data_IF_976610909056
#
_entry.id   IF_976610909056
#
_cell.length_a   1.000
_cell.length_b   1.000
_cell.length_c   1.000
_cell.angle_alpha   90.00
_cell.angle_beta   90.00
_cell.angle_gamma   90.00
#
_symmetry.space_group_name_H-M   'P 1'
#
loop_
_entity.id
_entity.type
_entity.pdbx_description
1 polymer ?
#
# COMPACT_ATOMS: atom_id res chain seq x y z
N UNK A 1 -4.55 -5.09 -20.31
CA UNK A 1 -3.61 -3.59 -19.68
C UNK A 1 -2.09 -4.31 -19.06
N UNK A 2 -1.76 -3.52 -19.08
CA UNK A 2 -0.59 -3.74 -17.95
C UNK A 2 -1.16 -2.81 -16.47
N UNK A 3 -1.54 -4.24 -16.16
CA UNK A 3 -1.56 -4.22 -14.77
C UNK A 3 -0.53 -3.19 -14.16
N UNK A 4 -1.57 -2.22 -13.37
CA UNK A 4 -0.65 -1.19 -12.40
C UNK A 4 -0.79 -0.72 -11.40
N UNK A 5 -0.42 -1.31 -10.42
CA UNK A 5 -0.57 -0.97 -8.77
C UNK A 5 -0.70 0.58 -8.81
N UNK A 6 -1.30 0.68 -7.88
CA UNK A 6 -1.07 1.89 -7.23
C UNK A 6 -1.22 2.01 -5.72
N UNK A 7 -0.55 2.29 -4.32
CA UNK A 7 -0.28 2.40 -3.17
C UNK A 7 0.04 3.14 -2.48
N UNK A 8 -0.76 3.32 -1.44
CA UNK A 8 -0.23 3.96 -0.35
C UNK A 8 -0.58 3.38 1.19
N UNK A 9 0.49 4.33 1.88
CA UNK A 9 0.40 3.59 3.82
C UNK A 9 1.22 4.91 4.54
N UNK A 10 1.61 3.75 5.37
CA UNK A 10 2.55 4.48 6.48
C UNK A 10 3.97 3.46 6.76
N UNK A 11 4.99 4.19 7.56
CA UNK A 11 5.82 3.58 7.62
C UNK A 11 5.93 4.16 9.17
N UNK A 12 6.62 3.15 9.95
CA UNK A 12 6.71 3.26 11.48
C UNK A 12 8.52 2.58 11.65
N UNK A 13 9.42 3.83 12.17
CA UNK A 13 11.15 3.46 12.00
C UNK A 13 10.63 3.15 13.12
N UNK A 14 11.03 1.90 13.69
CA UNK A 14 11.80 1.38 14.64
C UNK A 14 13.12 1.03 15.52
N UNK A 15 13.28 1.26 16.27
CA UNK A 15 14.75 1.01 16.54
C UNK A 15 15.20 2.44 17.44
N UNK A 16 16.75 2.98 17.09
CA UNK A 16 17.17 4.29 17.67
C UNK A 16 17.41 4.51 16.47
N UNK A 17 16.95 5.40 15.79
CA UNK A 17 16.53 6.13 14.91
C UNK A 17 17.50 7.67 15.41
N UNK A 18 18.26 8.32 14.47
CA UNK A 18 18.67 9.20 14.59
C UNK A 18 18.23 10.32 13.21
N UNK A 19 18.36 11.30 13.61
CA UNK A 19 17.67 13.02 12.99
C UNK A 19 18.74 12.88 11.66
N UNK A 20 19.54 12.57 11.49
CA UNK A 20 20.28 12.71 10.15
C UNK A 20 20.55 11.42 9.55
N UNK A 21 20.13 10.34 9.94
CA UNK A 21 20.24 8.95 9.57
C UNK A 21 18.72 8.81 8.75
N UNK A 22 17.37 8.73 9.67
CA UNK A 22 16.32 9.05 9.07
C UNK A 22 16.68 10.17 8.15
N UNK A 23 16.66 11.08 7.89
CA UNK A 23 16.27 12.29 6.92
C UNK A 23 17.74 11.42 6.04
N UNK A 24 18.50 10.84 5.43
CA UNK A 24 19.53 10.49 4.55
C UNK A 24 18.97 9.18 4.09
N UNK A 25 18.36 8.66 4.93
CA UNK A 25 17.10 7.55 4.47
C UNK A 25 16.24 7.51 3.12
N UNK A 26 15.44 9.02 4.11
CA UNK A 26 14.09 9.08 3.18
C UNK A 26 15.05 10.04 1.77
N UNK A 27 15.78 10.42 1.76
CA UNK A 27 16.37 11.79 0.70
C UNK A 27 17.04 10.32 -0.02
N UNK A 28 18.25 9.27 -0.13
CA UNK A 28 18.37 8.45 -0.86
C UNK A 28 17.26 7.53 -1.45
N UNK A 29 16.01 7.00 -0.61
CA UNK A 29 15.32 6.79 -0.77
C UNK A 29 14.66 6.82 -1.84
N UNK A 30 13.98 7.98 -1.59
CA UNK A 30 13.38 8.96 -2.90
C UNK A 30 14.45 9.49 -3.99
N UNK A 31 15.77 9.71 -4.02
CA UNK A 31 16.40 9.50 -4.96
C UNK A 31 16.64 8.18 -5.88
N UNK A 32 16.76 6.86 -5.50
CA UNK A 32 16.62 5.92 -6.10
C UNK A 32 15.25 5.69 -6.14
N UNK A 33 14.29 6.08 -5.72
CA UNK A 33 12.95 5.03 -6.44
C UNK A 33 11.96 5.47 -6.56
N UNK A 34 12.19 6.99 -6.76
CA UNK A 34 11.06 8.33 -7.24
C UNK A 34 11.28 8.42 -8.79
N UNK A 35 11.31 7.16 -9.11
CA UNK A 35 11.51 7.37 -10.70
C UNK A 35 10.49 8.03 -11.64
N UNK A 36 10.05 9.60 -11.21
CA UNK A 36 9.45 10.31 -12.17
C UNK A 36 9.52 10.69 -13.86
N UNK A 37 10.36 9.66 -14.26
CA UNK A 37 10.35 9.62 -15.44
C UNK A 37 9.71 8.29 -16.70
N UNK A 38 9.39 7.63 -15.61
CA UNK A 38 8.98 5.86 -15.61
C UNK A 38 7.52 6.25 -15.20
N UNK A 39 6.47 5.25 -15.30
CA UNK A 39 5.44 5.15 -15.29
C UNK A 39 5.05 4.24 -13.64
N UNK A 40 6.29 4.11 -13.44
CA UNK A 40 6.45 3.93 -11.83
C UNK A 40 7.15 4.50 -10.90
N UNK A 41 6.99 4.49 -9.24
CA UNK A 41 7.75 4.97 -8.56
C UNK A 41 7.18 4.55 -7.48
N UNK A 42 8.26 4.62 -6.05
CA UNK A 42 7.87 4.99 -4.59
C UNK A 42 8.47 5.88 -4.30
N UNK A 43 7.44 6.48 -3.13
CA UNK A 43 8.31 7.87 -2.78
C UNK A 43 7.78 7.76 -0.92
N UNK A 44 8.69 7.83 0.12
CA UNK A 44 7.89 8.29 1.23
C UNK A 44 7.80 10.06 1.52
N UNK A 45 6.99 10.51 1.71
CA UNK A 45 6.60 11.58 2.29
C UNK A 45 6.02 12.14 3.43
N UNK A 46 5.49 13.46 3.82
CA UNK A 46 5.07 13.58 5.33
C UNK A 46 5.54 12.85 6.60
N UNK A 47 6.75 13.37 6.39
CA UNK A 47 7.59 12.72 7.64
C UNK A 47 7.44 13.19 8.57
N UNK A 48 7.60 12.54 9.70
CA UNK A 48 7.99 13.03 11.62
C UNK A 48 8.90 12.32 11.58
N UNK A 49 9.53 12.65 12.69
CA UNK A 49 11.28 11.94 13.01
C UNK A 49 10.50 12.22 14.44
N UNK A 50 10.19 13.14 14.82
CA UNK A 50 9.58 13.33 16.71
C UNK A 50 8.75 11.73 16.91
N UNK A 51 8.08 11.33 15.95
CA UNK A 51 7.43 10.23 15.95
C UNK A 51 7.85 8.91 15.56
N UNK A 52 8.72 8.64 14.75
CA UNK A 52 9.53 7.88 13.85
C UNK A 52 8.16 7.56 12.49
N UNK A 53 7.25 8.51 12.03
CA UNK A 53 6.67 7.91 10.91
C UNK A 53 6.76 8.53 9.68
N UNK A 54 6.19 8.36 8.56
CA UNK A 54 6.27 8.65 7.30
C UNK A 54 4.87 8.41 6.98
N UNK A 55 4.97 9.08 5.69
CA UNK A 55 3.77 8.18 4.96
C UNK A 55 4.84 7.63 3.15
N UNK A 56 4.15 7.05 2.76
CA UNK A 56 4.67 5.92 1.55
C UNK A 56 3.68 5.83 0.30
N UNK A 57 3.62 6.07 -0.62
CA UNK A 57 3.09 5.93 -1.86
C UNK A 57 3.76 5.17 -2.85
N UNK A 58 3.26 4.66 -4.37
CA UNK A 58 3.73 4.05 -5.20
C UNK A 58 3.25 3.57 -6.46
N UNK A 59 3.49 3.72 -7.69
CA UNK A 59 3.26 3.31 -9.03
C UNK A 59 3.88 1.82 -9.29
N UNK A 60 3.46 1.16 -9.62
CA UNK A 60 4.28 -0.20 -10.06
C UNK A 60 3.55 -1.31 -10.91
N UNK A 61 4.27 -1.98 -10.88
CA UNK A 61 3.75 -3.23 -11.91
C UNK A 61 3.21 -4.57 -11.02
N UNK A 62 2.05 -4.76 -11.60
CA UNK A 62 1.51 -5.98 -11.40
C UNK A 62 0.81 -5.32 -9.30
N UNK A 63 1.90 -6.17 -8.37
CA UNK A 63 1.47 -5.33 -7.04
C UNK A 63 1.83 -4.68 -6.35
N UNK A 64 2.07 -3.51 -5.75
CA UNK A 64 3.00 -3.37 -4.84
C UNK A 64 3.75 -3.65 -3.62
N UNK A 65 3.26 -4.96 -3.23
CA UNK A 65 4.57 -6.00 -2.62
C UNK A 65 5.62 -5.99 -3.68
N UNK A 66 4.70 -6.79 -4.79
CA UNK A 66 6.22 -7.11 -6.43
C UNK A 66 7.32 -5.71 -6.01
N UNK A 67 6.54 -4.77 -5.77
CA UNK A 67 7.73 -3.50 -6.19
C UNK A 67 8.94 -3.41 -4.86
N UNK A 68 7.94 -3.36 -3.56
CA UNK A 68 8.49 -3.85 -2.37
C UNK A 68 9.70 -4.89 -2.88
N UNK A 69 9.47 -6.14 -3.14
CA UNK A 69 10.71 -6.83 -3.48
C UNK A 69 11.71 -6.43 -4.12
N UNK A 70 11.40 -5.82 -5.17
CA UNK A 70 12.26 -5.52 -6.19
C UNK A 70 13.35 -4.22 -6.16
N UNK A 71 13.20 -3.51 -4.88
CA UNK A 71 13.50 -2.41 -4.19
C UNK A 71 14.85 -2.04 -4.66
N UNK A 72 16.07 -2.96 -4.05
CA UNK A 72 17.41 -3.31 -4.73
C UNK A 72 17.66 -3.05 -6.15
N UNK A 73 16.43 -3.76 -6.88
CA UNK A 73 17.09 -3.35 -7.89
C UNK A 73 16.76 -2.43 -8.72
N UNK A 74 15.79 -2.03 -8.35
CA UNK A 74 15.43 -0.94 -8.62
C UNK A 74 16.37 0.73 -8.27
N UNK A 75 16.96 0.51 -6.85
CA UNK A 75 17.80 1.47 -6.67
C UNK A 75 19.13 1.43 -7.38
N UNK A 76 19.44 -0.02 -7.89
CA UNK A 76 20.83 0.07 -8.43
C UNK A 76 20.62 0.12 -9.66
N UNK A 77 19.39 0.69 -10.18
CA UNK A 77 19.32 0.48 -11.95
C UNK A 77 19.00 2.28 -12.38
N UNK A 78 18.84 2.93 -10.78
CA UNK A 78 18.44 4.54 -10.82
C UNK A 78 19.40 5.39 -11.55
N UNK A 79 20.46 4.89 -11.65
CA UNK A 79 21.39 5.69 -12.46
C UNK A 79 21.29 5.75 -14.06
N UNK A 80 20.21 4.92 -14.85
CA UNK A 80 19.73 5.69 -16.21
C UNK A 80 19.10 6.74 -16.15
N UNK A 81 18.74 7.38 -15.11
CA UNK A 81 18.26 8.66 -15.46
C UNK A 81 18.50 9.42 -13.80
N UNK A 82 19.68 9.43 -13.66
CA UNK A 82 20.56 10.34 -12.97
C UNK A 82 21.82 10.59 -13.61
N UNK A 83 22.60 12.25 -12.87
CA UNK A 83 23.68 11.99 -13.65
C UNK A 83 25.01 11.92 -12.62
N UNK A 84 24.51 10.68 -11.97
CA UNK A 84 25.65 9.81 -11.37
C UNK A 84 26.02 8.60 -12.04
N UNK A 85 27.34 8.16 -11.98
CA UNK A 85 27.91 6.78 -12.53
C UNK A 85 27.01 5.53 -11.88
N UNK A 86 26.91 4.57 -12.45
CA UNK A 86 27.12 3.46 -11.86
C UNK A 86 27.07 2.79 -10.71
N UNK A 87 28.71 2.98 -10.36
CA UNK A 87 29.74 2.92 -9.23
C UNK A 87 29.19 4.30 -7.98
N UNK A 88 28.75 5.21 -8.18
CA UNK A 88 28.71 6.18 -7.51
C UNK A 88 27.35 5.96 -6.63
N UNK A 89 25.96 5.55 -7.46
CA UNK A 89 25.01 4.74 -6.95
C UNK A 89 24.91 3.94 -6.06
N UNK A 90 25.75 2.70 -6.59
CA UNK A 90 25.88 1.22 -5.84
C UNK A 90 26.69 1.87 -4.79
N UNK A 91 27.82 2.33 -3.87
CA UNK A 91 27.98 3.38 -3.22
C UNK A 91 27.07 3.96 -2.86
N UNK A 92 26.50 4.72 -2.82
CA UNK A 92 25.44 5.45 -2.11
C UNK A 92 24.89 4.75 -1.30
N UNK A 93 24.01 3.94 -2.05
CA UNK A 93 22.94 2.78 -1.62
C UNK A 93 23.58 1.92 -0.50
N UNK A 94 24.58 1.51 -0.81
CA UNK A 94 25.60 0.58 0.09
C UNK A 94 25.70 1.16 1.17
N UNK A 95 26.09 2.72 1.36
CA UNK A 95 26.66 3.13 2.50
C UNK A 95 25.67 3.32 3.46
N UNK A 96 24.71 3.41 2.61
CA UNK A 96 22.80 3.80 3.83
C UNK A 96 23.15 2.71 4.37
N UNK A 97 22.49 1.08 3.61
CA UNK A 97 22.38 -0.32 4.31
C UNK A 97 23.48 -0.24 4.86
N UNK A 98 25.18 -0.14 5.09
CA UNK A 98 25.57 -0.73 6.16
C UNK A 98 25.43 0.47 7.51
N UNK A 99 25.01 1.29 7.30
CA UNK A 99 24.74 2.12 8.33
C UNK A 99 23.44 1.74 9.12
N UNK A 100 22.21 1.10 8.27
CA UNK A 100 20.21 0.95 9.11
C UNK A 100 21.20 -0.65 9.41
N UNK A 101 21.83 -1.59 8.84
CA UNK A 101 22.01 -3.14 9.06
C UNK A 101 22.74 -2.81 10.83
N UNK A 102 24.08 -1.96 10.82
CA UNK A 102 24.95 -1.74 11.79
C UNK A 102 23.92 -1.40 13.33
N UNK A 103 23.00 -0.76 13.08
CA UNK A 103 21.95 -0.03 14.38
C UNK A 103 21.26 -1.24 14.12
N UNK A 104 20.74 -1.96 13.68
CA UNK A 104 19.73 -2.46 13.27
C UNK A 104 18.23 -2.32 13.58
N UNK A 105 18.17 -1.36 12.45
CA UNK A 105 17.21 -0.75 12.19
C UNK A 105 15.79 -0.93 11.64
N UNK A 106 14.82 -1.23 11.35
CA UNK A 106 13.78 -1.40 10.73
C UNK A 106 12.82 -0.75 10.69
N UNK A 107 12.13 -0.99 9.57
CA UNK A 107 10.74 -0.38 9.04
C UNK A 107 9.76 -0.96 9.07
N UNK A 108 8.46 -0.73 10.26
CA UNK A 108 7.52 -2.01 10.17
C UNK A 108 6.60 -0.28 8.94
N UNK A 109 5.71 -1.55 7.96
CA UNK A 109 5.06 -0.66 6.96
C UNK A 109 3.60 -1.36 7.02
N UNK A 110 2.48 -0.28 6.76
CA UNK A 110 1.08 -0.96 6.36
C UNK A 110 0.60 -0.08 5.63
N UNK A 111 0.19 -1.06 4.16
CA UNK A 111 -0.40 -0.14 3.06
C UNK A 111 -1.60 -0.87 2.46
N UNK A 112 -2.30 0.26 1.86
CA UNK A 112 -3.06 -0.32 0.96
C UNK A 112 -2.96 -0.53 -0.54
N UNK A 113 -3.12 -1.19 -1.40
CA UNK A 113 -2.80 -1.77 -2.82
C UNK A 113 -4.33 -1.35 -3.38
N UNK A 114 -4.52 -0.64 -4.42
CA UNK A 114 -5.60 -0.65 -4.66
C UNK A 114 -5.99 -0.94 -6.25
N UNK A 115 -4.94 -1.58 -6.99
CA UNK A 115 -4.99 -1.62 -8.13
C UNK A 115 -3.88 -2.67 -8.51
N UNK A 116 -3.93 -4.18 -7.62
CA UNK A 116 -2.79 -4.83 -7.46
C UNK A 116 -2.57 -5.77 -9.29
N UNK A 117 -3.03 -5.66 -10.17
CA UNK A 117 -3.42 -6.33 -11.64
C UNK A 117 -4.59 -7.42 -11.28
N UNK A 118 -5.07 -7.46 -10.10
CA UNK A 118 -6.39 -8.17 -9.79
C UNK A 118 -7.04 -7.53 -9.18
N UNK A 119 -8.41 -7.91 -9.00
CA UNK A 119 -9.45 -7.11 -9.63
C UNK A 119 -10.39 -6.79 -7.47
N UNK A 120 -9.13 -6.62 -6.45
CA UNK A 120 -9.26 -6.92 -5.36
C UNK A 120 -8.35 -5.35 -4.73
N UNK A 121 -8.86 -5.30 -3.66
CA UNK A 121 -8.43 -3.87 -2.81
C UNK A 121 -7.48 -4.71 -1.75
N UNK A 122 -5.95 -4.97 -1.39
CA UNK A 122 -5.44 -5.62 -0.98
C UNK A 122 -4.47 -4.52 0.63
N UNK A 123 -4.82 -4.99 1.74
CA UNK A 123 -4.59 -4.31 2.98
C UNK A 123 -2.84 -5.43 3.61
N UNK A 124 -1.76 -5.13 3.37
CA UNK A 124 -0.91 -5.58 3.29
C UNK A 124 -0.13 -4.91 4.76
N UNK A 125 0.54 -5.66 5.54
CA UNK A 125 1.94 -5.41 6.50
C UNK A 125 2.79 -5.66 6.67
N UNK A 126 4.08 -5.39 6.61
CA UNK A 126 5.00 -5.87 6.90
C UNK A 126 6.11 -5.27 7.08
N UNK A 127 7.47 -5.62 7.24
CA UNK A 127 8.97 -5.14 7.62
C UNK A 127 9.80 -4.85 6.34
N UNK A 128 10.40 -4.19 6.66
CA UNK A 128 11.59 -3.58 6.14
C UNK A 128 12.99 -4.07 6.81
N UNK A 129 13.58 -4.28 6.55
CA UNK A 129 14.75 -4.39 6.73
C UNK A 129 16.22 -4.43 6.25
N UNK A 130 17.28 -4.64 6.69
CA UNK A 130 18.28 -4.60 5.91
C UNK A 130 19.19 -6.06 6.13
N UNK A 131 19.02 -7.26 5.35
CA UNK A 131 19.46 -8.36 5.57
C UNK A 131 21.04 -8.66 5.03
N UNK A 132 21.68 -9.25 5.07
CA UNK A 132 22.95 -9.68 4.60
C UNK A 132 23.22 -10.94 3.83
N UNK A 133 23.30 -10.75 2.29
CA UNK A 133 22.71 -11.98 1.41
C UNK A 133 24.19 -12.52 0.81
N UNK A 134 24.16 -13.25 -0.04
CA UNK A 134 25.50 -13.65 -0.53
C UNK A 134 26.12 -12.72 -1.76
N UNK A 135 24.64 -11.75 -1.90
CA UNK A 135 25.14 -10.35 -3.03
C UNK A 135 25.60 -9.33 -2.24
N UNK A 136 25.33 -9.30 -0.99
CA UNK A 136 25.93 -8.39 0.04
C UNK A 136 24.61 -7.74 0.87
N UNK A 137 24.57 -6.62 0.71
CA UNK A 137 23.29 -6.15 2.11
C UNK A 137 22.34 -5.68 1.40
N UNK A 138 21.10 -5.66 1.60
CA UNK A 138 19.37 -5.81 0.86
C UNK A 138 18.82 -5.48 1.42
N UNK A 139 18.17 -4.19 0.94
CA UNK A 139 16.89 -3.92 2.34
C UNK A 139 15.83 -4.95 1.11
N UNK A 140 15.23 -5.51 2.23
CA UNK A 140 14.25 -6.95 1.98
C UNK A 140 13.21 -6.73 2.66
N UNK A 141 12.11 -6.76 2.22
CA UNK A 141 10.61 -6.71 2.28
C UNK A 141 10.10 -7.88 2.56
N UNK A 142 9.47 -8.35 4.32
CA UNK A 142 8.98 -9.60 4.29
C UNK A 142 7.38 -9.02 4.75
N UNK A 143 6.27 -9.93 3.79
CA UNK A 143 4.59 -9.76 4.20
C UNK A 143 4.38 -10.28 5.60
N UNK A 144 3.90 -10.07 6.46
CA UNK A 144 3.54 -10.54 7.67
C UNK A 144 2.06 -10.80 8.24
N UNK A 145 1.59 -9.63 7.02
CA UNK A 145 -0.60 -9.77 7.32
C UNK A 145 -0.82 -9.12 5.85
N UNK A 146 -1.97 -10.11 5.76
CA UNK A 146 -2.56 -9.68 4.70
C UNK A 146 -3.86 -10.15 3.96
N UNK A 147 -4.69 -8.83 4.32
CA UNK A 147 -6.33 -8.83 3.93
C UNK A 147 -7.09 -8.61 2.77
N UNK A 148 -7.31 -9.73 1.86
CA UNK A 148 -7.69 -9.48 0.74
C UNK A 148 -9.28 -8.62 0.37
N UNK A 149 -9.50 -8.10 -0.13
CA UNK A 149 -10.84 -7.42 -0.16
C UNK A 149 -11.71 -7.82 -1.70
N UNK A 150 -13.21 -8.49 -1.28
CA UNK A 150 -13.49 -8.30 -2.39
C UNK A 150 -14.16 -7.27 -3.54
N UNK A 151 -13.48 -5.95 -3.38
CA UNK A 151 -13.78 -4.76 -3.80
C UNK A 151 -12.96 -4.35 -3.81
N UNK A 152 -12.64 -3.10 -5.08
CA UNK A 152 -11.83 -1.53 -5.40
C UNK A 152 -12.38 -0.72 -5.33
N UNK A 153 -11.37 0.24 -5.29
CA UNK A 153 -11.86 1.98 -5.40
C UNK A 153 -12.85 1.81 -6.50
N UNK A 154 -13.21 1.47 -7.55
CA UNK A 154 -14.00 1.79 -8.51
C UNK A 154 -15.42 1.06 -8.25
N UNK A 155 -15.33 0.50 -7.24
CA UNK A 155 -16.89 -0.71 -6.77
C UNK A 155 -16.94 0.79 -5.67
N UNK A 156 -16.42 1.46 -5.20
CA UNK A 156 -16.39 2.57 -4.10
C UNK A 156 -16.70 3.75 -4.46
N UNK A 157 -16.07 4.33 -5.35
CA UNK A 157 -16.63 5.22 -6.19
C UNK A 157 -17.87 5.14 -7.27
N UNK A 158 -18.07 3.80 -7.10
CA UNK A 158 -19.63 3.98 -7.98
C UNK A 158 -20.46 3.83 -6.74
N UNK A 159 -20.39 4.02 -5.65
CA UNK A 159 -21.31 3.46 -4.81
C UNK A 159 -21.24 4.48 -4.03
N UNK A 160 -20.46 5.90 -4.28
CA UNK A 160 -20.60 7.38 -4.01
C UNK A 160 -19.88 7.41 -2.29
N UNK A 161 -19.37 6.41 -1.83
CA UNK A 161 -18.42 6.43 -0.25
C UNK A 161 -17.41 6.67 -0.78
N UNK A 162 -16.79 6.79 -2.01
CA UNK A 162 -15.23 7.23 -2.42
C UNK A 162 -15.30 8.36 -3.43
N UNK A 163 -14.71 9.50 -3.24
CA UNK A 163 -14.65 10.71 -4.33
C UNK A 163 -13.05 10.36 -4.53
N UNK A 164 -13.16 10.51 -5.88
CA UNK A 164 -11.67 10.66 -6.56
C UNK A 164 -10.37 11.77 -6.54
N UNK A 165 -11.32 12.75 -5.52
CA UNK A 165 -10.27 13.65 -5.26
C UNK A 165 -10.17 13.71 -3.88
N UNK A 166 -10.14 12.29 -3.14
CA UNK A 166 -9.96 12.73 -2.14
C UNK A 166 -9.19 10.88 -1.43
N UNK A 167 -7.65 11.59 -1.38
CA UNK A 167 -6.54 10.37 -1.34
C UNK A 167 -6.98 9.38 0.02
N UNK A 168 -7.12 9.85 1.08
CA UNK A 168 -6.74 9.92 2.20
C UNK A 168 -8.16 9.31 3.23
N UNK A 169 -8.93 8.09 2.43
CA UNK A 169 -9.96 7.93 2.93
C UNK A 169 -9.47 6.50 3.97
N UNK A 170 -9.64 7.05 5.10
CA UNK A 170 -9.45 5.66 6.93
C UNK A 170 -10.65 4.51 6.09
N UNK A 171 -9.87 3.41 6.12
CA UNK A 171 -10.57 2.32 6.18
C UNK A 171 -11.80 2.32 7.22
N UNK A 172 -11.59 2.79 8.44
CA UNK A 172 -12.51 2.68 9.48
C UNK A 172 -13.76 4.26 8.78
N UNK A 173 -13.82 4.83 8.16
CA UNK A 173 -14.89 5.83 7.81
C UNK A 173 -15.77 4.42 6.42
N UNK A 174 -14.65 4.53 5.82
CA UNK A 174 -15.77 3.11 4.22
C UNK A 174 -16.58 2.37 5.42
N UNK A 175 -15.70 1.63 6.36
CA UNK A 175 -16.97 0.96 7.00
C UNK A 175 -18.10 1.51 7.54
N UNK A 176 -17.89 2.73 8.23
CA UNK A 176 -18.93 3.53 9.01
C UNK A 176 -20.22 3.89 7.56
N UNK A 177 -19.45 4.28 6.41
CA UNK A 177 -20.05 5.02 5.50
C UNK A 177 -21.42 3.84 4.48
N UNK A 178 -20.45 2.27 4.60
CA UNK A 178 -21.12 1.22 4.19
C UNK A 178 -22.24 1.04 4.98
N UNK A 179 -22.06 0.83 6.45
CA UNK A 179 -23.14 0.57 7.34
C UNK A 179 -23.94 1.47 7.56
N UNK A 180 -23.87 3.09 7.58
CA UNK A 180 -24.79 4.22 7.56
C UNK A 180 -26.08 4.06 6.18
N UNK A 181 -24.91 4.35 4.94
CA UNK A 181 -25.95 4.80 3.71
C UNK A 181 -26.28 3.40 3.19
N UNK A 182 -25.70 2.49 3.08
CA UNK A 182 -26.24 1.36 2.48
C UNK A 182 -26.45 -0.26 3.65
N UNK A 183 -26.69 -0.15 4.59
CA UNK A 183 -26.67 -0.50 6.15
C UNK A 183 -25.92 -2.07 5.33
N UNK A 184 -24.78 -2.16 4.74
CA UNK A 184 -24.05 -3.32 4.52
C UNK A 184 -22.97 -3.84 5.52
N UNK A 185 -23.23 -3.44 6.60
CA UNK A 185 -21.89 -4.39 7.73
C UNK A 185 -23.05 -4.52 8.85
N UNK A 186 -23.14 -5.84 9.36
CA UNK A 186 -23.36 -5.95 10.82
C UNK A 186 -22.78 -6.77 11.15
N UNK A 187 -21.74 -6.97 12.36
CA UNK A 187 -21.34 -7.62 13.41
C UNK A 187 -22.44 -6.73 14.86
N UNK A 188 -23.16 -7.01 15.41
CA UNK A 188 -23.81 -6.87 16.75
C UNK A 188 -22.46 -7.29 17.45
N UNK A 189 -21.26 -6.32 17.94
CA UNK A 189 -20.39 -6.48 19.04
C UNK A 189 -20.72 -7.46 20.48
N UNK A 190 -22.42 -7.06 20.83
CA UNK A 190 -23.34 -8.24 21.56
C UNK A 190 -23.51 -9.06 21.63
N UNK A 191 -23.31 -9.59 20.47
CA UNK A 191 -24.28 -11.02 20.16
C UNK A 191 -23.55 -11.61 18.79
N UNK A 192 -22.42 -11.42 18.21
CA UNK A 192 -21.79 -11.92 17.20
C UNK A 192 -22.68 -13.31 16.55
N UNK A 193 -23.82 -12.69 16.21
CA UNK A 193 -24.45 -13.30 14.95
C UNK A 193 -24.78 -12.34 13.63
N UNK A 194 -24.34 -13.09 12.72
CA UNK A 194 -24.14 -12.78 10.98
C UNK A 194 -25.48 -12.50 11.19
N UNK A 195 -26.20 -11.10 9.90
CA UNK A 195 -27.20 -11.52 9.42
C UNK A 195 -27.14 -10.61 7.96
N UNK A 196 -27.66 -12.00 6.73
CA UNK A 196 -27.78 -11.45 5.58
C UNK A 196 -28.20 -10.49 5.04
N UNK A 197 -28.09 -9.72 4.13
CA UNK A 197 -28.98 -8.90 3.44
C UNK A 197 -30.24 -9.25 3.10
N UNK A 198 -31.16 -8.33 3.18
CA UNK A 198 -32.46 -8.34 2.51
C UNK A 198 -32.79 -8.34 0.90
N UNK A 199 -32.96 -9.50 0.30
CA UNK A 199 -33.34 -9.26 -1.07
C UNK A 199 -33.60 -7.60 -1.54
N UNK A 200 -33.95 -6.90 -1.16
CA UNK A 200 -34.56 -5.62 -1.22
C UNK A 200 -33.08 -4.28 -1.03
N UNK A 201 -32.35 -4.63 -0.15
CA UNK A 201 -30.91 -4.63 -0.18
C UNK A 201 -30.11 -4.53 -1.75
N UNK A 202 -30.30 -6.18 -1.89
CA UNK A 202 -29.09 -6.69 -2.93
C UNK A 202 -29.78 -5.97 -4.44
N UNK A 203 -30.92 -5.63 -4.26
CA UNK A 203 -31.39 -5.03 -5.45
C UNK A 203 -31.56 -3.85 -5.74
N UNK A 204 -31.21 -3.17 -4.14
CA UNK A 204 -30.82 -1.50 -4.51
C UNK A 204 -29.58 -1.32 -5.05
N UNK A 205 -28.32 -2.39 -4.58
CA UNK A 205 -26.89 -1.76 -4.86
C UNK A 205 -26.38 -2.74 -5.84
N UNK A 206 -27.42 -3.52 -6.69
CA UNK A 206 -27.56 -3.91 -7.74
C UNK A 206 -27.87 -2.79 -8.78
N UNK A 207 -29.22 -2.22 -8.89
CA UNK A 207 -29.11 -1.14 -9.60
C UNK A 207 -28.00 0.35 -9.53
N UNK A 208 -27.56 0.22 -8.79
CA UNK A 208 -26.40 1.11 -8.81
C UNK A 208 -25.20 0.66 -9.75
N UNK A 209 -24.56 -0.71 -9.37
CA UNK A 209 -23.53 -1.00 -9.77
C UNK A 209 -24.08 -1.79 -11.30
N UNK A 210 -25.23 -1.89 -11.65
CA UNK A 210 -25.50 -1.50 -13.57
C UNK A 210 -25.41 -0.40 -14.21
N UNK A 211 -25.69 0.50 -13.53
CA UNK A 211 -25.78 1.93 -13.81
C UNK A 211 -24.11 2.60 -14.21
N UNK A 212 -23.03 1.56 -13.54
CA UNK A 212 -22.07 1.54 -13.83
C UNK A 212 -20.83 0.18 -14.57
N UNK A 213 -21.00 0.57 -15.91
CA UNK A 213 -20.21 -0.58 -16.41
C UNK A 213 -18.96 -1.72 -16.22
N UNK A 214 -18.77 -0.61 -15.20
CA UNK A 214 -17.11 -1.19 -15.00
C UNK A 214 -17.19 -1.56 -13.21
N UNK A 215 -18.39 -1.57 -12.69
CA UNK A 215 -17.80 -2.19 -11.67
C UNK A 215 -18.71 -3.56 -11.15
N UNK A 216 -18.00 -4.87 -10.35
CA UNK A 216 -18.30 -6.11 -10.57
C UNK A 216 -19.34 -6.60 -10.13
N UNK A 217 -20.12 -7.73 -9.89
CA UNK A 217 -21.30 -8.24 -9.93
C UNK A 217 -21.75 -7.99 -8.22
N UNK A 218 -22.95 -7.61 -8.03
CA UNK A 218 -23.78 -7.82 -6.64
C UNK A 218 -23.00 -8.46 -6.04
N UNK A 219 -23.29 -10.14 -6.44
CA UNK A 219 -23.17 -11.25 -6.18
C UNK A 219 -21.74 -11.41 -5.64
N UNK A 220 -20.94 -10.96 -6.23
CA UNK A 220 -19.48 -10.77 -5.74
C UNK A 220 -18.87 -10.03 -4.47
N UNK A 221 -19.99 -8.90 -4.51
CA UNK A 221 -19.85 -8.04 -3.40
C UNK A 221 -20.44 -8.53 -2.11
N UNK A 222 -21.44 -9.53 -2.00
CA UNK A 222 -22.60 -9.52 -1.26
C UNK A 222 -21.99 -11.03 -0.72
N UNK A 223 -21.56 -12.02 -1.20
CA UNK A 223 -20.95 -13.08 -1.04
C UNK A 223 -20.02 -13.39 0.26
N UNK A 224 -19.26 -12.37 0.63
CA UNK A 224 -18.44 -12.13 1.56
C UNK A 224 -18.61 -10.70 2.41
N UNK A 225 -19.78 -10.08 2.67
CA UNK A 225 -20.37 -9.66 3.74
C UNK A 225 -20.63 -10.05 4.51
N UNK A 226 -20.69 -11.86 4.18
CA UNK A 226 -20.84 -12.62 5.47
C UNK A 226 -19.36 -12.97 6.28
N UNK A 227 -18.84 -11.86 7.53
CA UNK A 227 -18.05 -12.55 8.39
C UNK A 227 -17.44 -10.95 8.62
N UNK A 228 -17.97 -10.53 9.39
CA UNK A 228 -16.92 -10.37 10.92
C UNK A 228 -18.26 -11.00 12.10
#
# INVERSE_FOLDING_TARGET
MANISSAFGTLDFKGTWNKSLFEKFISIFNKHLNDKVGDYYLIIDNENFEKGEANIRGIGRWTFENNLSLMNNWALNSFNYSTQTKEECESEWENLLKEVHEKELIIEIDYVDEESGLEYLVSNAGIIDVQETDEGLKLVYELMDSDEYEYNRSNLIALDIYDEEDFEVQLKDIKETLLEDYKLIYRNDKEHECKKLTQAQEDEIEKVLDDNPWAGDVEDILVEIDWL
#
